data_IF_516961472917
#
_entry.id   IF_516961472917
#
_cell.length_a   1.000
_cell.length_b   1.000
_cell.length_c   1.000
_cell.angle_alpha   90.00
_cell.angle_beta   90.00
_cell.angle_gamma   90.00
#
_symmetry.space_group_name_H-M   'P 1'
#
loop_
_entity.id
_entity.type
_entity.pdbx_description
1 polymer ?
#
# COMPACT_ATOMS: atom_id res chain seq x y z
N UNK A 1 6.20 -7.05 23.26
CA UNK A 1 7.01 -7.92 22.00
C UNK A 1 8.01 -7.62 21.50
N UNK A 2 9.13 -8.41 21.27
CA UNK A 2 10.30 -8.02 20.67
C UNK A 2 9.68 -8.03 19.17
N UNK A 3 11.42 -7.24 18.41
CA UNK A 3 10.95 -6.32 17.24
C UNK A 3 11.01 -7.67 16.56
N UNK A 4 10.77 -8.03 15.59
CA UNK A 4 11.12 -9.25 14.36
C UNK A 4 12.79 -8.92 13.67
N UNK A 5 13.38 -9.54 13.54
CA UNK A 5 14.90 -9.48 12.99
C UNK A 5 14.80 -8.66 11.86
N UNK A 6 15.63 -8.17 11.25
CA UNK A 6 16.13 -7.76 9.84
C UNK A 6 15.62 -8.88 8.69
N UNK A 7 15.88 -8.13 7.40
CA UNK A 7 15.79 -8.71 6.45
C UNK A 7 17.37 -9.20 5.93
N UNK A 8 17.10 -10.30 5.61
CA UNK A 8 18.35 -10.69 4.73
C UNK A 8 18.81 -9.88 4.18
N UNK A 9 20.46 -9.88 3.85
CA UNK A 9 20.79 -9.29 2.87
C UNK A 9 20.71 -9.90 1.47
N UNK A 10 20.79 -9.00 0.17
CA UNK A 10 20.66 -9.61 -1.35
C UNK A 10 21.81 -10.63 -1.41
N UNK A 11 22.64 -10.35 -0.91
CA UNK A 11 24.01 -11.05 -1.78
C UNK A 11 23.71 -12.52 -1.02
N UNK A 12 22.76 -12.16 0.29
CA UNK A 12 22.90 -13.77 0.84
C UNK A 12 22.09 -14.68 0.16
N UNK A 13 20.61 -14.16 -0.31
CA UNK A 13 19.51 -14.35 -0.55
C UNK A 13 20.10 -14.92 -2.18
N UNK A 14 20.95 -13.98 -2.82
CA UNK A 14 21.30 -14.62 -4.52
C UNK A 14 22.29 -15.81 -3.92
N UNK A 15 23.04 -15.97 -2.71
CA UNK A 15 24.20 -17.21 -2.61
C UNK A 15 22.95 -18.34 -2.67
N UNK A 16 22.21 -18.18 -1.75
CA UNK A 16 21.19 -19.23 -1.65
C UNK A 16 20.34 -19.92 -2.74
N UNK A 17 19.82 -19.18 -3.23
CA UNK A 17 19.31 -19.22 -5.14
C UNK A 17 20.25 -19.86 -6.02
N UNK A 18 21.26 -19.86 -5.84
CA UNK A 18 22.59 -20.20 -6.92
C UNK A 18 22.77 -21.74 -6.69
N UNK A 19 23.05 -22.00 -5.06
CA UNK A 19 22.97 -23.43 -4.70
C UNK A 19 22.02 -23.99 -4.82
N UNK A 20 20.88 -23.52 -4.60
CA UNK A 20 19.52 -24.24 -5.07
C UNK A 20 19.43 -24.66 -6.46
N UNK A 21 19.59 -23.56 -7.50
CA UNK A 21 19.98 -23.92 -8.87
C UNK A 21 21.23 -24.69 -9.39
N UNK A 22 22.02 -25.35 -8.09
CA UNK A 22 23.30 -26.38 -8.78
C UNK A 22 22.36 -27.45 -8.15
N UNK A 23 21.26 -27.23 -7.71
CA UNK A 23 21.24 -28.85 -7.25
C UNK A 23 20.83 -29.12 -5.44
N UNK A 24 21.83 -28.49 -4.45
CA UNK A 24 21.68 -28.55 -3.10
C UNK A 24 20.73 -28.78 -2.49
N UNK A 25 20.38 -29.75 -1.53
CA UNK A 25 19.34 -29.76 -0.72
C UNK A 25 19.30 -28.38 0.23
N UNK A 26 17.89 -28.60 0.82
CA UNK A 26 17.89 -27.10 1.35
C UNK A 26 18.55 -26.82 3.18
N UNK A 27 19.22 -28.43 3.27
CA UNK A 27 19.70 -28.52 4.67
C UNK A 27 20.99 -28.42 4.35
N UNK A 28 21.85 -28.75 3.17
CA UNK A 28 23.08 -28.31 2.79
C UNK A 28 23.28 -26.87 2.87
N UNK A 29 22.61 -25.95 1.84
CA UNK A 29 22.28 -24.74 2.05
C UNK A 29 22.38 -24.22 3.28
N UNK A 30 21.58 -24.89 4.06
CA UNK A 30 21.54 -23.74 5.54
C UNK A 30 22.64 -24.21 6.17
N UNK A 31 23.40 -25.25 5.94
CA UNK A 31 24.43 -25.29 6.34
C UNK A 31 25.83 -24.34 6.20
N UNK A 32 26.19 -24.56 5.04
CA UNK A 32 26.71 -23.54 4.05
C UNK A 32 26.93 -22.00 4.23
N UNK A 33 25.38 -21.27 4.62
CA UNK A 33 24.84 -20.13 4.46
C UNK A 33 24.93 -20.15 5.99
N UNK A 34 24.69 -20.52 6.94
CA UNK A 34 24.43 -20.32 8.45
C UNK A 34 23.47 -20.22 8.71
N UNK A 35 22.51 -20.35 7.81
CA UNK A 35 21.18 -19.67 8.46
C UNK A 35 20.06 -21.08 8.26
N UNK A 36 18.79 -20.41 8.92
CA UNK A 36 17.99 -21.53 9.38
C UNK A 36 17.27 -21.99 8.05
N UNK A 37 17.11 -23.48 8.32
CA UNK A 37 16.39 -24.04 7.19
C UNK A 37 14.97 -23.63 6.42
N UNK A 38 14.17 -23.13 7.49
CA UNK A 38 12.90 -22.68 7.55
C UNK A 38 13.60 -21.09 6.62
N UNK A 39 14.12 -20.53 6.93
CA UNK A 39 14.32 -18.93 5.98
C UNK A 39 15.10 -19.60 4.64
N UNK A 40 16.06 -20.69 4.58
CA UNK A 40 16.08 -20.63 3.19
C UNK A 40 15.01 -21.58 2.30
N UNK A 41 14.27 -21.93 2.77
CA UNK A 41 12.86 -22.63 2.12
C UNK A 41 12.07 -21.78 1.71
N UNK A 42 11.97 -20.47 2.82
CA UNK A 42 11.10 -19.40 2.39
C UNK A 42 11.42 -18.56 1.42
N UNK A 43 13.20 -18.34 1.14
CA UNK A 43 13.47 -17.52 0.04
C UNK A 43 13.37 -18.67 -1.43
N UNK A 44 13.69 -19.62 -1.24
CA UNK A 44 13.58 -20.26 -2.91
C UNK A 44 12.31 -20.77 -2.74
N UNK A 45 11.32 -20.69 -2.19
CA UNK A 45 10.14 -20.74 -2.78
C UNK A 45 9.34 -18.94 -2.62
N UNK A 46 9.65 -17.84 -2.36
CA UNK A 46 9.73 -16.83 -3.17
C UNK A 46 10.08 -16.34 -4.26
N UNK A 47 11.35 -17.29 -4.36
CA UNK A 47 12.11 -17.10 -5.96
C UNK A 47 11.46 -18.24 -6.87
N UNK A 48 11.11 -19.05 -6.73
CA UNK A 48 9.88 -19.97 -7.84
C UNK A 48 8.63 -19.08 -7.94
N UNK A 49 7.90 -18.62 -6.79
CA UNK A 49 7.04 -17.76 -7.02
C UNK A 49 7.30 -16.62 -7.81
N UNK A 50 8.35 -16.00 -7.73
CA UNK A 50 8.13 -14.10 -8.29
C UNK A 50 9.48 -14.26 -9.46
N UNK A 51 9.93 -15.02 -9.28
CA UNK A 51 11.32 -14.96 -10.12
C UNK A 51 12.51 -14.27 -9.85
N UNK A 52 12.49 -13.56 -8.77
CA UNK A 52 13.41 -12.49 -8.51
C UNK A 52 13.89 -12.79 -7.02
N UNK A 53 15.34 -12.37 -6.75
CA UNK A 53 15.59 -11.98 -5.38
C UNK A 53 15.65 -10.95 -4.97
N UNK A 54 15.26 -10.25 -5.36
CA UNK A 54 14.82 -8.60 -5.04
C UNK A 54 13.88 -8.53 -4.23
N UNK A 55 13.76 -8.24 -3.32
CA UNK A 55 12.34 -7.48 -2.37
C UNK A 55 11.90 -6.66 -3.14
N UNK A 56 10.26 -6.77 -3.85
CA UNK A 56 10.05 -6.07 -4.49
C UNK A 56 9.40 -4.80 -3.49
N UNK A 57 9.19 -3.21 -4.03
CA UNK A 57 8.91 -2.42 -3.08
C UNK A 57 7.16 -2.57 -2.21
N UNK A 58 7.41 -2.39 -1.33
CA UNK A 58 5.60 -2.40 -0.54
C UNK A 58 4.86 -1.55 -0.77
N UNK A 59 3.50 -1.79 -1.35
CA UNK A 59 2.49 -0.81 -2.06
C UNK A 59 2.14 -0.04 -1.29
N UNK A 60 2.29 0.35 0.20
CA UNK A 60 1.99 1.10 1.23
C UNK A 60 0.70 1.02 1.61
N UNK A 61 0.13 1.68 2.10
CA UNK A 61 -1.21 1.91 2.37
C UNK A 61 -1.90 2.47 1.54
N UNK A 62 -3.15 1.80 0.87
CA UNK A 62 -3.82 2.74 0.21
C UNK A 62 -4.06 3.94 0.47
N UNK A 63 -4.50 4.53 -0.79
CA UNK A 63 -4.60 5.98 -0.81
C UNK A 63 -5.93 6.08 -0.84
N UNK A 64 -6.22 7.46 0.39
CA UNK A 64 -7.54 7.88 0.02
C UNK A 64 -8.39 8.10 -0.77
N UNK A 65 -7.63 9.05 -1.67
CA UNK A 65 -7.76 9.11 -3.02
C UNK A 65 -7.81 8.61 -4.27
N UNK A 66 -8.81 8.13 -5.08
CA UNK A 66 -8.29 7.43 -6.64
C UNK A 66 -7.89 8.51 -7.16
N UNK A 67 -6.95 8.32 -8.61
CA UNK A 67 -6.47 9.27 -9.29
C UNK A 67 -7.82 9.93 -10.55
N UNK A 68 -8.65 9.41 -10.36
CA UNK A 68 -10.33 10.32 -11.11
C UNK A 68 -10.61 11.66 -9.73
N UNK A 69 -10.16 11.50 -8.70
CA UNK A 69 -10.43 12.64 -7.92
C UNK A 69 -9.49 13.23 -7.62
N UNK A 70 -8.34 13.40 -7.72
CA UNK A 70 -6.75 14.14 -7.89
C UNK A 70 -6.92 14.52 -9.20
N UNK A 71 -6.99 13.77 -10.55
CA UNK A 71 -7.63 14.83 -11.48
C UNK A 71 -8.61 15.91 -11.22
N UNK A 72 -9.94 15.63 -10.42
CA UNK A 72 -10.74 16.65 -10.68
C UNK A 72 -10.33 17.58 -10.04
N UNK A 73 -9.79 17.47 -8.72
CA UNK A 73 -9.19 18.03 -7.74
C UNK A 73 -8.26 18.91 -8.18
N UNK A 74 -7.19 18.62 -9.26
CA UNK A 74 -6.58 19.21 -9.75
C UNK A 74 -7.03 20.93 -10.99
N UNK A 75 -7.82 20.46 -11.72
CA UNK A 75 -9.43 21.19 -12.37
C UNK A 75 -9.74 22.13 -11.79
N UNK A 76 -9.99 22.28 -10.69
CA UNK A 76 -10.94 22.96 -9.82
C UNK A 76 -9.58 23.83 -9.25
N UNK A 77 -8.96 23.28 -8.67
CA UNK A 77 -7.98 24.35 -8.57
C UNK A 77 -7.42 25.13 -9.54
N UNK A 78 -7.06 24.92 -11.05
CA UNK A 78 -6.49 25.43 -11.73
C UNK A 78 -7.02 26.11 -12.86
N UNK A 79 -8.82 25.40 -12.25
CA UNK A 79 -9.55 26.38 -13.18
C UNK A 79 -10.00 27.41 -12.46
N UNK A 80 -9.81 27.66 -11.04
CA UNK A 80 -10.38 28.99 -10.09
C UNK A 80 -8.89 29.41 -9.05
N UNK A 81 -8.30 29.72 -9.56
CA UNK A 81 -6.79 29.96 -8.27
C UNK A 81 -6.64 30.58 -6.62
N UNK A 82 -8.51 31.68 -6.83
CA UNK A 82 -7.81 31.74 -5.28
C UNK A 82 -9.41 31.31 -4.22
N UNK A 83 -9.95 29.92 -5.06
CA UNK A 83 -10.89 28.85 -4.21
C UNK A 83 -9.90 28.72 -3.27
N UNK A 84 -10.88 28.56 -1.70
CA UNK A 84 -10.24 27.55 -0.55
C UNK A 84 -10.56 26.77 -0.74
N UNK A 85 -9.31 26.29 0.16
CA UNK A 85 -9.12 24.42 0.09
C UNK A 85 -10.76 23.81 0.32
N UNK A 86 -11.50 24.81 1.72
CA UNK A 86 -12.77 24.17 1.90
C UNK A 86 -13.66 23.91 0.29
N UNK A 87 -13.97 25.06 -0.31
CA UNK A 87 -15.16 24.60 -1.19
C UNK A 87 -14.68 23.58 -2.24
N UNK A 88 -13.39 23.90 -2.08
CA UNK A 88 -12.83 22.27 -3.49
C UNK A 88 -13.10 20.69 -2.55
N UNK A 89 -13.14 21.00 -1.16
CA UNK A 89 -13.36 19.70 -0.75
C UNK A 89 -15.16 19.39 -0.71
N UNK A 90 -15.59 20.28 -0.43
CA UNK A 90 -17.21 20.12 -0.53
C UNK A 90 -17.83 19.84 -1.76
N UNK A 91 -16.66 20.52 -3.19
CA UNK A 91 -17.57 20.21 -4.52
C UNK A 91 -17.13 18.62 -5.10
N UNK A 92 -15.54 18.16 -4.30
CA UNK A 92 -15.04 16.76 -4.41
C UNK A 92 -16.04 15.86 -3.84
N UNK A 93 -16.27 15.84 -2.85
CA UNK A 93 -17.41 15.12 -1.83
C UNK A 93 -18.74 15.09 -2.55
N UNK A 94 -19.55 16.37 -2.86
CA UNK A 94 -20.42 16.13 -3.64
C UNK A 94 -20.26 15.30 -4.94
N UNK A 95 -18.97 15.55 -6.04
CA UNK A 95 -18.80 14.32 -6.95
C UNK A 95 -18.42 12.83 -6.55
N UNK A 96 -18.33 12.38 -5.72
CA UNK A 96 -17.77 11.22 -5.11
C UNK A 96 -18.64 10.37 -4.48
N UNK A 97 -20.58 10.99 -4.83
CA UNK A 97 -21.54 9.91 -4.37
C UNK A 97 -21.17 9.12 -2.80
N UNK A 98 -20.53 9.52 -1.91
CA UNK A 98 -19.93 9.22 -0.99
C UNK A 98 -21.22 9.07 0.09
N UNK A 99 -22.05 8.22 0.32
CA UNK A 99 -23.63 8.10 1.10
C UNK A 99 -23.76 8.68 2.54
N UNK A 100 -22.54 9.67 2.56
CA UNK A 100 -22.71 10.05 3.80
C UNK A 100 -23.11 11.27 3.88
N UNK A 101 -22.90 12.02 3.05
CA UNK A 101 -23.68 14.06 2.83
C UNK A 101 -25.28 13.76 2.70
N UNK A 102 -25.75 12.53 2.40
CA UNK A 102 -26.99 12.78 2.31
C UNK A 102 -27.71 12.66 3.80
N UNK A 103 -27.35 12.20 4.74
CA UNK A 103 -27.36 12.02 6.22
C UNK A 103 -27.30 13.46 7.01
N UNK A 104 -26.08 13.97 6.33
CA UNK A 104 -25.80 15.50 7.33
C UNK A 104 -26.64 16.46 6.29
N UNK A 105 -26.92 16.30 5.20
CA UNK A 105 -28.14 17.36 4.80
C UNK A 105 -29.15 17.44 4.95
N UNK A 106 -29.55 16.13 5.16
CA UNK A 106 -31.33 15.58 6.06
C UNK A 106 -30.92 15.89 7.15
N UNK A 107 -30.25 15.75 8.09
CA UNK A 107 -30.22 16.19 9.86
C UNK A 107 -30.07 17.60 9.78
N UNK A 108 -29.47 18.35 9.20
CA UNK A 108 -29.35 20.26 8.45
C UNK A 108 -30.27 20.63 8.21
N UNK A 109 -31.31 19.55 7.39
CA UNK A 109 -32.37 20.45 6.84
C UNK A 109 -33.73 20.17 7.93
N UNK A 110 -33.63 19.16 8.59
CA UNK A 110 -34.47 18.81 9.58
C UNK A 110 -34.25 19.81 10.97
N UNK A 111 -33.25 20.74 11.17
CA UNK A 111 -33.10 21.83 12.63
C UNK A 111 -33.28 23.31 11.89
N UNK A 112 -33.59 23.28 10.51
CA UNK A 112 -33.80 24.95 10.23
C UNK A 112 -35.60 25.19 10.09
N UNK A 113 -36.45 24.51 9.82
CA UNK A 113 -37.90 24.33 10.74
C UNK A 113 -38.48 25.38 11.48
N UNK A 114 -38.13 25.40 12.52
CA UNK A 114 -38.61 25.98 14.03
C UNK A 114 -38.42 26.96 14.74
N UNK A 115 -37.58 28.37 13.62
CA UNK A 115 -37.75 29.27 13.92
C UNK A 115 -38.40 30.35 12.82
N UNK A 116 -39.63 30.47 13.09
CA UNK A 116 -40.53 31.10 12.07
C UNK A 116 -41.67 31.36 13.66
#
# INVERSE_FOLDING_TARGET
>A
MAPRGNELHEKTRETIVNLFKSGHSYTEISGNVNISRNTVAKVVQRYKKAGTVTNGRRLGRPNKFCDRTKRRMKQLIEGSRRRSAASVAEEISHSLNVTFIKLLNHYMAMFTSSFI
#
